data_IF_921602629210
#
_entry.id   IF_921602629210
#
_cell.length_a   1.000
_cell.length_b   1.000
_cell.length_c   1.000
_cell.angle_alpha   90.00
_cell.angle_beta   90.00
_cell.angle_gamma   90.00
#
_symmetry.space_group_name_H-M   'P 1'
#
loop_
_entity.id
_entity.type
_entity.pdbx_description
1 polymer ?
#
# COMPACT_ATOMS: atom_id res chain seq x y z
N UNK A 1 -50.99 39.59 -0.65
CA UNK A 1 -49.96 38.75 -1.36
C UNK A 1 -48.40 38.69 -0.92
N UNK A 2 -48.03 37.64 -0.19
CA UNK A 2 -46.33 37.82 0.20
C UNK A 2 -46.20 36.95 -0.56
N UNK A 3 -44.99 37.16 -0.75
CA UNK A 3 -43.92 37.02 -1.78
C UNK A 3 -43.68 35.28 -0.96
N UNK A 4 -43.63 34.56 -1.92
CA UNK A 4 -43.44 32.86 -1.32
C UNK A 4 -41.89 32.81 -1.73
N UNK A 5 -41.13 32.62 -0.30
CA UNK A 5 -39.83 32.05 -0.52
C UNK A 5 -39.93 30.42 -0.99
N UNK A 6 -39.11 30.44 -2.04
CA UNK A 6 -38.68 29.85 -3.08
C UNK A 6 -36.94 29.60 -2.41
N UNK A 7 -37.25 28.72 -1.90
CA UNK A 7 -35.90 28.01 -0.75
C UNK A 7 -35.84 27.32 -2.18
N UNK A 8 -34.62 27.60 -2.87
CA UNK A 8 -33.79 26.64 -3.78
C UNK A 8 -32.89 25.80 -3.19
N UNK A 9 -33.19 24.73 -3.16
CA UNK A 9 -32.31 23.57 -2.56
C UNK A 9 -31.02 23.81 -3.58
N UNK A 10 -30.05 23.84 -3.29
CA UNK A 10 -29.02 24.26 -3.94
C UNK A 10 -28.64 22.83 -3.68
N UNK A 11 -27.82 22.23 -4.85
CA UNK A 11 -27.20 20.99 -4.85
C UNK A 11 -26.23 21.33 -4.16
N UNK A 12 -25.77 20.62 -3.25
CA UNK A 12 -24.40 20.48 -2.00
C UNK A 12 -23.09 20.01 -3.05
N UNK A 13 -22.50 20.52 -2.82
CA UNK A 13 -21.43 20.39 -3.68
C UNK A 13 -20.63 19.28 -2.98
N UNK A 14 -20.01 18.58 -3.73
CA UNK A 14 -19.19 16.83 -3.63
C UNK A 14 -17.98 17.35 -2.56
N UNK A 15 -17.70 19.03 -2.61
CA UNK A 15 -16.47 19.41 -1.91
C UNK A 15 -17.15 20.10 -0.24
N UNK A 16 -18.76 20.35 -0.52
CA UNK A 16 -19.85 20.78 0.60
C UNK A 16 -19.66 19.36 1.19
N UNK A 17 -20.10 18.37 0.80
CA UNK A 17 -20.03 17.28 1.39
C UNK A 17 -19.21 16.66 2.19
N UNK A 18 -18.15 16.66 1.49
CA UNK A 18 -16.62 16.15 2.02
C UNK A 18 -16.80 17.19 3.19
N UNK A 19 -16.40 17.96 3.43
CA UNK A 19 -15.92 19.28 4.47
C UNK A 19 -17.28 18.94 5.72
N UNK A 20 -18.58 19.20 5.73
CA UNK A 20 -19.68 18.72 6.29
C UNK A 20 -19.23 17.59 6.88
N UNK A 21 -18.52 16.11 6.41
CA UNK A 21 -18.48 14.97 6.81
C UNK A 21 -16.92 15.10 7.54
N UNK A 22 -16.25 15.93 7.37
CA UNK A 22 -14.96 16.00 8.18
C UNK A 22 -14.72 16.81 9.06
N UNK A 23 -15.88 17.82 9.24
CA UNK A 23 -16.09 18.62 10.51
C UNK A 23 -16.23 17.91 11.57
N UNK A 24 -16.90 17.10 11.56
CA UNK A 24 -17.73 16.26 12.69
C UNK A 24 -16.86 15.06 13.52
N UNK A 25 -15.57 14.77 12.16
CA UNK A 25 -14.44 13.59 13.03
C UNK A 25 -13.13 14.14 13.51
N UNK A 26 -12.99 15.96 12.95
CA UNK A 26 -11.80 16.73 13.10
C UNK A 26 -11.09 16.24 14.58
N UNK A 27 -12.24 17.05 15.40
CA UNK A 27 -12.60 16.94 17.05
C UNK A 27 -11.56 16.04 17.81
N UNK A 28 -10.64 14.70 17.41
CA UNK A 28 -9.90 14.03 18.23
C UNK A 28 -8.67 13.34 17.47
N UNK A 29 -7.86 14.91 17.23
CA UNK A 29 -6.59 14.67 16.59
C UNK A 29 -5.12 14.46 17.33
N UNK A 30 -4.93 13.02 17.63
CA UNK A 30 -3.70 12.70 17.95
C UNK A 30 -3.09 12.12 16.55
N UNK A 31 -1.70 12.60 16.40
CA UNK A 31 -1.10 11.82 15.40
C UNK A 31 -0.04 10.69 15.95
N UNK A 32 -0.48 10.07 15.57
CA UNK A 32 0.36 8.68 15.53
C UNK A 32 0.51 7.48 14.57
N UNK A 33 1.63 8.11 13.66
CA UNK A 33 2.51 6.52 13.34
C UNK A 33 1.70 5.58 12.53
N UNK A 34 0.91 5.96 11.61
CA UNK A 34 0.93 4.38 10.55
C UNK A 34 0.23 4.81 8.88
N UNK A 35 0.67 5.59 8.37
CA UNK A 35 0.06 6.13 7.15
C UNK A 35 0.16 5.17 5.71
N UNK A 36 -0.51 5.16 5.33
CA UNK A 36 -0.10 4.23 4.33
C UNK A 36 0.30 5.01 2.83
N UNK A 37 -0.03 6.10 3.07
CA UNK A 37 0.59 6.72 1.67
C UNK A 37 1.05 8.48 2.16
N UNK A 38 2.16 9.08 1.62
CA UNK A 38 2.52 10.49 1.64
C UNK A 38 2.16 11.42 0.65
N UNK A 39 1.02 12.57 0.70
CA UNK A 39 0.80 13.07 -0.04
C UNK A 39 2.10 14.68 -0.62
N UNK A 40 3.09 15.02 0.14
CA UNK A 40 3.42 16.04 0.30
C UNK A 40 4.98 15.87 0.00
N UNK A 41 5.96 15.76 -1.08
CA UNK A 41 7.61 15.98 -1.26
C UNK A 41 8.25 16.76 -0.42
N UNK A 42 8.60 15.92 0.58
CA UNK A 42 8.98 16.23 1.54
C UNK A 42 10.66 15.93 1.76
N UNK A 43 11.80 16.51 2.85
CA UNK A 43 12.66 16.01 3.00
C UNK A 43 12.80 14.33 3.55
N UNK A 44 11.35 13.97 4.30
CA UNK A 44 11.28 12.53 4.64
C UNK A 44 11.21 11.87 3.24
N UNK A 45 10.30 12.31 2.55
CA UNK A 45 10.44 11.23 0.66
C UNK A 45 11.72 11.16 0.21
N UNK A 46 12.50 12.48 -0.19
CA UNK A 46 13.81 12.35 -0.11
C UNK A 46 14.93 11.15 0.52
N UNK A 47 14.95 10.77 1.80
CA UNK A 47 15.38 10.42 2.90
C UNK A 47 15.10 8.92 2.41
N UNK A 48 13.43 8.59 2.40
CA UNK A 48 13.02 7.18 2.01
C UNK A 48 13.19 7.09 0.65
N UNK A 49 13.45 7.64 -0.13
CA UNK A 49 14.37 7.14 -1.63
C UNK A 49 15.27 6.90 -1.53
N UNK A 50 16.23 7.45 -0.87
CA UNK A 50 17.81 7.21 -1.21
C UNK A 50 18.18 6.07 0.31
N UNK A 51 17.62 6.16 1.69
CA UNK A 51 17.28 4.85 1.75
C UNK A 51 17.53 3.59 1.31
N UNK A 52 15.80 3.68 0.36
CA UNK A 52 15.90 2.30 0.04
C UNK A 52 16.56 1.77 -0.78
N UNK A 53 17.05 2.90 -1.87
CA UNK A 53 18.62 2.82 -2.50
C UNK A 53 19.53 2.35 -1.88
N UNK A 54 20.03 2.88 -0.99
CA UNK A 54 21.35 2.00 -0.36
C UNK A 54 21.01 0.70 0.19
N UNK A 55 19.42 0.24 1.02
CA UNK A 55 19.23 -1.00 0.87
C UNK A 55 19.27 -2.19 -0.37
N UNK A 56 18.83 -1.81 -1.27
CA UNK A 56 18.65 -2.59 -2.74
C UNK A 56 19.92 -2.82 -2.94
N UNK A 57 21.07 -1.29 -3.05
CA UNK A 57 22.30 -1.53 -3.47
C UNK A 57 23.69 -2.39 -2.45
N UNK A 58 23.10 -2.53 -1.56
CA UNK A 58 23.95 -3.16 -0.45
C UNK A 58 24.16 -4.43 -0.97
N UNK A 59 25.57 -5.04 -0.41
CA UNK A 59 26.08 -6.50 -0.63
C UNK A 59 25.23 -7.22 0.47
N UNK A 60 25.42 -8.20 -0.17
CA UNK A 60 24.58 -9.60 1.06
C UNK A 60 25.47 -9.17 2.07
N UNK A 61 25.22 -9.81 3.38
CA UNK A 61 25.69 -10.29 4.82
C UNK A 61 26.07 -11.11 4.81
N UNK A 62 26.51 -12.14 5.18
CA UNK A 62 26.81 -13.82 5.43
C UNK A 62 25.60 -14.08 6.52
N UNK A 63 25.48 -13.26 7.41
CA UNK A 63 24.59 -13.21 8.74
C UNK A 63 23.37 -12.85 8.71
N UNK A 64 23.09 -12.56 7.80
CA UNK A 64 21.29 -11.68 6.90
C UNK A 64 20.59 -12.75 7.54
N UNK A 65 20.53 -13.58 7.28
CA UNK A 65 19.34 -14.99 7.20
C UNK A 65 19.47 -15.01 8.57
N UNK A 66 20.40 -15.73 9.52
CA UNK A 66 20.31 -16.09 10.43
C UNK A 66 20.16 -14.48 11.61
N UNK A 67 20.08 -13.39 11.38
CA UNK A 67 19.73 -12.51 12.00
C UNK A 67 18.32 -12.24 12.12
N UNK A 68 17.31 -12.59 10.38
CA UNK A 68 16.46 -12.15 10.36
C UNK A 68 15.49 -13.61 11.01
N UNK A 69 16.05 -14.56 10.81
CA UNK A 69 15.36 -16.04 12.18
C UNK A 69 15.73 -15.95 13.42
N UNK A 70 16.52 -15.27 13.99
CA UNK A 70 16.42 -14.51 15.83
C UNK A 70 15.83 -13.37 15.13
N UNK A 71 15.23 -12.12 14.65
CA UNK A 71 13.99 -11.15 14.43
C UNK A 71 12.54 -12.19 14.56
N UNK A 72 12.36 -13.33 13.59
CA UNK A 72 11.15 -13.77 13.98
C UNK A 72 11.14 -14.47 15.37
N UNK A 73 12.28 -15.38 15.78
CA UNK A 73 11.57 -15.84 17.38
C UNK A 73 11.51 -14.52 18.38
N UNK A 74 11.85 -13.62 18.14
CA UNK A 74 11.31 -12.36 19.17
C UNK A 74 10.01 -12.18 18.78
N UNK A 75 9.17 -12.31 17.74
CA UNK A 75 7.87 -11.90 16.99
C UNK A 75 7.02 -12.96 17.60
N UNK A 76 5.91 -12.48 18.27
CA UNK A 76 4.88 -13.04 19.00
C UNK A 76 3.94 -14.00 17.87
N UNK A 77 4.35 -13.02 16.72
CA UNK A 77 2.93 -13.36 15.54
C UNK A 77 3.81 -14.07 14.64
N UNK A 78 5.06 -14.73 14.87
CA UNK A 78 5.55 -15.90 13.44
C UNK A 78 5.38 -17.64 14.45
N UNK A 79 5.04 -18.24 13.80
CA UNK A 79 4.99 -19.48 14.27
C UNK A 79 6.65 -20.51 14.26
N UNK A 80 7.13 -21.37 14.42
CA UNK A 80 8.34 -21.91 14.38
C UNK A 80 8.52 -22.74 13.34
N UNK A 81 6.69 -23.06 13.08
CA UNK A 81 7.12 -23.83 11.53
C UNK A 81 7.23 -22.68 10.44
N UNK A 82 6.85 -21.87 10.61
CA UNK A 82 7.04 -20.95 9.52
C UNK A 82 8.26 -20.26 9.53
N UNK A 83 9.09 -20.21 10.78
CA UNK A 83 10.47 -20.25 10.79
C UNK A 83 11.44 -20.84 10.46
N UNK A 84 10.76 -22.24 10.56
CA UNK A 84 11.40 -23.89 10.18
C UNK A 84 11.62 -23.82 8.53
N UNK A 85 10.00 -23.61 7.84
CA UNK A 85 9.92 -23.64 6.44
C UNK A 85 10.79 -22.12 6.02
N UNK A 86 11.14 -21.23 6.45
CA UNK A 86 11.74 -20.06 5.98
C UNK A 86 13.24 -20.39 5.76
N UNK A 87 13.40 -21.18 6.92
CA UNK A 87 14.79 -21.48 7.36
C UNK A 87 15.67 -22.45 6.50
N UNK A 88 14.55 -23.19 5.84
CA UNK A 88 14.95 -24.85 5.20
C UNK A 88 14.84 -24.40 3.76
N UNK A 89 13.96 -23.84 3.32
CA UNK A 89 13.19 -23.61 1.42
C UNK A 89 13.49 -22.32 1.39
N UNK A 90 13.54 -20.86 1.99
CA UNK A 90 13.82 -19.90 1.17
C UNK A 90 15.02 -19.74 -0.02
N UNK A 91 14.54 -19.13 -0.80
CA UNK A 91 15.25 -19.06 -1.69
C UNK A 91 14.76 -17.59 -3.00
N UNK A 92 15.77 -17.08 -3.31
CA UNK A 92 15.96 -15.27 -3.50
C UNK A 92 14.63 -15.53 -4.74
N UNK A 93 14.59 -16.76 -5.10
CA UNK A 93 13.67 -17.22 -6.34
C UNK A 93 11.77 -17.37 -5.93
N UNK A 94 12.32 -17.70 -4.48
CA UNK A 94 11.04 -18.07 -4.04
C UNK A 94 10.24 -16.69 -2.77
N UNK A 95 11.55 -15.43 -2.72
CA UNK A 95 11.07 -14.30 -2.27
C UNK A 95 9.40 -13.38 -2.06
N UNK A 96 9.05 -13.72 -3.12
CA UNK A 96 7.49 -13.23 -3.51
C UNK A 96 6.79 -14.51 -2.97
N UNK A 97 6.43 -15.31 -2.96
CA UNK A 97 6.24 -16.94 -2.30
C UNK A 97 6.14 -16.16 -0.71
N UNK A 98 7.36 -15.81 -0.10
CA UNK A 98 7.06 -16.09 1.51
C UNK A 98 6.65 -14.57 1.89
N UNK A 99 6.54 -13.96 0.87
CA UNK A 99 6.09 -12.57 1.22
C UNK A 99 5.00 -12.55 1.12
N UNK A 100 4.37 -13.05 0.49
CA UNK A 100 2.72 -13.18 -0.01
C UNK A 100 2.24 -13.91 1.69
N UNK A 101 3.10 -14.78 2.07
CA UNK A 101 2.56 -15.98 2.58
C UNK A 101 1.69 -15.15 3.95
N UNK A 102 0.80 -15.47 4.61
CA UNK A 102 -0.13 -15.31 5.31
C UNK A 102 0.86 -14.95 7.38
N UNK A 103 0.10 -13.85 7.21
CA UNK A 103 0.97 -13.61 8.86
C UNK A 103 2.56 -13.39 8.93
N UNK A 104 3.20 -13.53 7.69
CA UNK A 104 4.47 -14.15 7.72
C UNK A 104 5.75 -12.69 7.89
N UNK A 105 6.07 -12.36 6.55
CA UNK A 105 7.22 -11.21 6.33
C UNK A 105 6.28 -10.08 5.31
N UNK A 106 5.25 -9.80 4.81
CA UNK A 106 4.17 -9.24 4.10
C UNK A 106 4.40 -7.87 5.35
N UNK A 107 3.49 -8.25 6.47
CA UNK A 107 2.94 -7.25 7.39
C UNK A 107 4.50 -6.66 7.96
N UNK A 108 5.72 -7.47 8.71
CA UNK A 108 6.92 -6.97 8.87
C UNK A 108 7.42 -5.53 8.15
N UNK A 109 7.62 -5.79 6.92
CA UNK A 109 8.41 -5.26 6.02
C UNK A 109 7.62 -4.03 5.69
N UNK A 110 5.97 -3.91 5.31
CA UNK A 110 5.58 -2.90 5.41
C UNK A 110 5.46 -2.30 6.28
N UNK A 111 4.85 -2.32 7.53
CA UNK A 111 4.99 -2.32 8.88
C UNK A 111 6.21 -0.74 8.88
N UNK A 112 7.74 -1.91 8.73
CA UNK A 112 8.75 -0.80 8.92
C UNK A 112 9.74 -0.10 7.93
N UNK A 113 8.73 -0.32 6.13
CA UNK A 113 8.90 1.07 5.08
C UNK A 113 7.46 1.58 5.61
N UNK A 114 7.00 1.66 5.93
CA UNK A 114 5.87 2.79 6.91
C UNK A 114 6.33 3.77 8.09
N UNK A 115 7.03 2.74 8.77
CA UNK A 115 7.51 3.70 9.78
C UNK A 115 9.28 4.27 9.74
N UNK A 116 9.75 3.60 8.95
CA UNK A 116 11.09 4.21 8.74
C UNK A 116 12.12 3.21 9.66
N UNK A 117 12.05 2.14 10.20
CA UNK A 117 12.51 1.41 10.78
C UNK A 117 13.74 0.76 10.46
N UNK A 118 14.80 1.78 10.09
CA UNK A 118 15.99 1.09 9.86
C UNK A 118 16.66 0.00 10.16
N UNK A 119 16.70 -0.52 11.77
CA UNK A 119 17.30 -1.42 12.12
C UNK A 119 15.92 -2.72 11.73
N UNK A 120 14.85 -2.79 11.49
CA UNK A 120 13.88 -3.72 10.63
C UNK A 120 14.36 -4.06 8.86
N UNK A 121 14.60 -2.45 8.36
CA UNK A 121 14.64 -2.98 7.34
C UNK A 121 16.40 -3.30 7.16
N UNK A 122 17.22 -3.07 8.01
CA UNK A 122 18.25 -3.66 7.37
C UNK A 122 18.20 -5.24 7.44
N UNK A 123 17.31 -5.89 8.48
CA UNK A 123 17.52 -7.15 8.91
C UNK A 123 16.73 -7.68 7.73
N UNK A 124 15.61 -6.84 6.95
CA UNK A 124 14.69 -7.42 5.77
C UNK A 124 15.28 -7.38 4.38
N UNK A 125 16.89 -6.72 4.40
CA UNK A 125 17.29 -6.13 3.38
C UNK A 125 17.34 -6.77 1.81
N UNK A 126 17.80 -8.17 2.36
CA UNK A 126 17.94 -9.46 1.17
C UNK A 126 17.02 -9.36 0.70
N UNK A 127 15.87 -9.81 1.74
CA UNK A 127 14.24 -10.26 1.24
C UNK A 127 13.96 -9.22 0.44
N UNK A 128 13.92 -8.08 0.78
CA UNK A 128 13.31 -6.45 -0.05
C UNK A 128 14.48 -6.75 -1.44
N UNK A 129 15.58 -7.25 -1.27
CA UNK A 129 15.89 -6.47 -2.81
C UNK A 129 16.01 -8.39 -3.40
N UNK A 130 15.58 -9.16 -3.02
CA UNK A 130 15.11 -10.48 -3.88
C UNK A 130 13.30 -10.25 -3.99
N UNK A 131 12.88 -9.67 -3.65
CA UNK A 131 11.25 -9.29 -4.19
C UNK A 131 11.30 -8.01 -5.61
N UNK A 132 12.24 -7.13 -5.09
CA UNK A 132 12.22 -6.47 -6.52
C UNK A 132 13.02 -6.86 -7.36
N UNK A 133 14.32 -7.82 -7.07
CA UNK A 133 14.62 -8.40 -8.37
C UNK A 133 13.67 -9.57 -9.08
N UNK A 134 12.91 -9.92 -8.57
CA UNK A 134 11.63 -10.60 -8.84
C UNK A 134 10.75 -9.99 -9.99
N UNK A 135 10.67 -8.35 -9.18
CA UNK A 135 9.25 -7.62 -9.47
C UNK A 135 10.27 -6.90 -11.28
N UNK A 136 11.29 -6.96 -11.08
CA UNK A 136 11.94 -6.06 -11.92
C UNK A 136 11.75 -7.51 -13.29
N UNK A 137 12.64 -8.26 -13.07
CA UNK A 137 12.14 -9.42 -13.73
C UNK A 137 11.41 -10.03 -14.66
N UNK A 138 9.89 -9.68 -13.82
CA UNK A 138 8.63 -10.15 -14.03
C UNK A 138 8.25 -9.27 -15.15
N UNK A 139 8.35 -7.91 -14.19
CA UNK A 139 7.89 -6.75 -15.48
C UNK A 139 8.22 -6.92 -16.74
N UNK A 140 9.76 -7.53 -16.84
CA UNK A 140 10.43 -7.16 -18.21
C UNK A 140 9.90 -8.55 -19.10
N UNK A 141 10.05 -9.84 -18.25
CA UNK A 141 9.55 -10.97 -18.86
C UNK A 141 7.95 -11.19 -19.38
N UNK A 142 7.27 -10.46 -18.74
CA UNK A 142 5.62 -10.41 -18.84
C UNK A 142 5.23 -8.68 -18.50
N UNK A 143 5.31 -7.91 -19.81
CA UNK A 143 5.35 -6.34 -19.71
C UNK A 143 3.62 -6.48 -19.55
N UNK A 144 2.88 -5.53 -18.71
CA UNK A 144 1.55 -5.12 -19.25
C UNK A 144 1.41 -3.86 -20.47
N UNK A 145 1.29 -4.66 -21.42
CA UNK A 145 1.51 -3.77 -22.83
C UNK A 145 -0.16 -3.15 -23.18
N UNK A 146 -1.01 -3.30 -22.24
CA UNK A 146 -2.63 -2.73 -22.83
C UNK A 146 -2.93 -1.93 -21.06
N UNK A 147 -3.42 -0.81 -21.51
CA UNK A 147 -3.99 -0.26 -20.16
C UNK A 147 -4.86 -0.63 -19.38
N UNK A 148 -3.95 -1.24 -18.38
CA UNK A 148 -5.06 -1.90 -17.11
C UNK A 148 -5.49 -1.46 -16.00
N UNK A 149 -6.63 -1.72 -15.50
CA UNK A 149 -7.49 -1.49 -14.18
C UNK A 149 -7.24 -2.42 -13.05
N UNK A 150 -6.47 -1.87 -11.91
CA UNK A 150 -6.11 -2.64 -10.78
C UNK A 150 -6.70 -2.21 -9.52
N UNK A 151 -7.73 -2.37 -8.55
CA UNK A 151 -8.27 -2.61 -7.67
C UNK A 151 -7.51 -2.61 -6.30
N UNK A 152 -7.99 -2.05 -5.26
CA UNK A 152 -7.39 -1.91 -4.06
C UNK A 152 -8.40 -1.97 -2.78
N UNK A 153 -9.01 -2.58 -2.25
CA UNK A 153 -9.95 -2.09 -1.16
C UNK A 153 -9.12 -1.86 0.20
N UNK A 154 -9.17 -1.28 1.06
CA UNK A 154 -9.10 -0.95 2.02
C UNK A 154 -9.55 0.42 2.89
N UNK A 155 -9.65 0.28 4.84
CA UNK A 155 -9.66 1.08 5.60
C UNK A 155 -9.08 1.56 5.56
N UNK A 156 -9.02 3.07 5.36
CA UNK A 156 -8.16 4.26 5.74
C UNK A 156 -8.26 5.51 6.75
N UNK A 157 -7.82 5.60 7.65
CA UNK A 157 -8.34 6.68 8.54
C UNK A 157 -8.72 8.13 8.11
N UNK A 158 -9.61 8.73 8.95
CA UNK A 158 -10.02 10.13 8.48
C UNK A 158 -8.85 10.77 7.61
N UNK A 159 -7.88 11.34 8.64
CA UNK A 159 -6.88 12.13 8.37
C UNK A 159 -6.23 11.53 7.24
N UNK A 160 -6.03 10.11 6.64
CA UNK A 160 -5.30 10.25 5.53
C UNK A 160 -6.03 10.26 4.41
N UNK A 161 -7.64 10.04 4.40
CA UNK A 161 -8.57 10.57 3.32
C UNK A 161 -8.46 11.97 3.22
N UNK A 162 -8.23 12.93 4.42
CA UNK A 162 -7.90 14.40 4.42
C UNK A 162 -6.53 14.48 3.13
N UNK A 163 -5.93 13.96 3.32
CA UNK A 163 -4.40 13.97 3.01
C UNK A 163 -4.46 13.57 0.91
N UNK A 164 -5.29 13.11 0.98
CA UNK A 164 -5.77 12.12 -0.47
C UNK A 164 -6.34 13.14 -1.09
N UNK A 165 -7.54 14.25 -0.55
CA UNK A 165 -8.59 14.57 -0.96
C UNK A 165 -7.66 16.04 -1.20
N UNK A 166 -6.85 16.42 -0.51
CA UNK A 166 -6.31 17.42 -0.70
C UNK A 166 -4.82 17.54 -1.68
N UNK A 167 -4.07 16.55 -2.18
CA UNK A 167 -3.40 16.08 -2.74
C UNK A 167 -3.94 15.94 -4.51
N UNK A 168 -5.67 15.69 -4.69
CA UNK A 168 -6.98 15.62 -5.27
C UNK A 168 -6.45 17.14 -5.77
N UNK A 169 -7.13 17.69 -4.69
CA UNK A 169 -7.45 19.50 -5.07
C UNK A 169 -6.44 20.19 -5.95
N UNK A 170 -5.50 19.72 -5.52
CA UNK A 170 -3.79 20.75 -5.41
C UNK A 170 -3.24 20.25 -6.79
N UNK A 171 -3.39 19.16 -7.15
CA UNK A 171 -3.07 17.96 -8.14
C UNK A 171 -1.61 17.87 -8.06
N UNK A 172 -1.34 17.38 -6.80
CA UNK A 172 -0.09 16.73 -6.28
C UNK A 172 0.23 15.13 -6.14
N UNK A 173 1.21 14.85 -6.33
CA UNK A 173 1.48 13.50 -7.03
C UNK A 173 1.55 12.69 -4.89
N UNK A 174 0.80 11.54 -4.66
CA UNK A 174 0.86 10.93 -3.55
C UNK A 174 1.97 9.78 -3.58
N UNK A 175 2.84 9.37 -2.58
CA UNK A 175 3.65 8.59 -2.47
C UNK A 175 3.05 7.16 -1.89
N UNK A 176 3.28 6.39 -2.55
CA UNK A 176 3.41 4.52 -1.35
C UNK A 176 4.54 4.31 -1.03
N UNK A 177 4.83 4.55 0.55
CA UNK A 177 6.39 3.68 0.77
C UNK A 177 5.82 2.75 1.22
N UNK A 178 5.22 2.07 1.22
CA UNK A 178 5.19 0.89 1.26
C UNK A 178 4.92 -0.54 -0.16
N UNK A 179 5.20 -1.85 -0.56
CA UNK A 179 4.32 -2.57 -1.32
C UNK A 179 3.09 -2.16 -1.03
N UNK A 180 3.00 -2.27 -2.57
CA UNK A 180 1.46 -1.59 -2.65
C UNK A 180 0.58 -2.84 -3.59
N UNK A 181 -0.20 -3.83 -3.00
CA UNK A 181 -0.93 -5.16 -3.64
C UNK A 181 -2.00 -4.44 -3.99
N UNK A 182 -2.41 -5.09 -5.10
CA UNK A 182 -3.83 -4.97 -6.31
C UNK A 182 -3.96 -5.88 -6.51
N UNK A 183 -5.18 -5.97 -7.16
CA UNK A 183 -5.94 -7.07 -7.64
C UNK A 183 -6.59 -6.62 -9.07
N UNK A 184 -6.26 -7.74 -9.81
CA UNK A 184 -7.14 -7.60 -11.57
C UNK A 184 -8.21 -7.38 -11.17
N UNK A 185 -9.01 -8.07 -10.15
CA UNK A 185 -10.21 -8.55 -9.69
C UNK A 185 -10.78 -7.50 -9.40
N UNK A 186 -11.92 -6.62 -9.46
CA UNK A 186 -12.55 -5.69 -9.12
C UNK A 186 -13.67 -6.42 -7.24
N UNK A 187 -13.70 -7.85 -7.69
CA UNK A 187 -14.55 -8.25 -6.84
C UNK A 187 -14.01 -8.53 -5.61
N UNK A 188 -12.66 -8.98 -5.63
CA UNK A 188 -11.70 -9.16 -4.30
C UNK A 188 -11.23 -8.27 -3.75
N UNK A 189 -11.21 -6.76 -4.43
CA UNK A 189 -10.96 -5.79 -3.72
C UNK A 189 -12.14 -5.17 -2.74
N UNK A 190 -13.22 -5.50 -3.41
CA UNK A 190 -15.14 -4.78 -2.73
C UNK A 190 -15.05 -6.41 -1.64
N UNK A 191 -14.10 -7.69 -1.75
CA UNK A 191 -14.52 -8.42 -0.35
C UNK A 191 -13.52 -8.42 0.45
N UNK A 192 -12.24 -7.46 0.44
CA UNK A 192 -11.71 -6.99 1.47
C UNK A 192 -12.03 -6.02 2.65
N UNK A 193 -13.25 -5.18 1.37
CA UNK A 193 -14.00 -3.94 2.25
C UNK A 193 -14.95 -4.57 3.64
N UNK A 194 -15.58 -5.51 2.58
CA UNK A 194 -16.90 -6.39 3.39
C UNK A 194 -16.07 -6.75 4.72
N UNK A 195 -14.75 -8.02 4.55
CA UNK A 195 -14.50 -8.67 5.53
C UNK A 195 -13.63 -7.37 6.16
N UNK A 196 -13.56 -6.47 6.26
CA UNK A 196 -13.39 -5.24 6.57
C UNK A 196 -13.96 -4.81 7.81
N UNK A 197 -15.38 -4.41 7.09
CA UNK A 197 -16.21 -3.80 7.86
C UNK A 197 -16.97 -4.83 9.35
N UNK A 198 -17.09 -5.80 9.29
CA UNK A 198 -17.30 -6.89 10.05
C UNK A 198 -15.79 -6.67 11.43
N UNK A 199 -14.48 -6.08 10.79
CA UNK A 199 -13.39 -6.29 12.24
C UNK A 199 -13.23 -4.86 12.13
N UNK A 200 -13.42 -3.92 11.59
CA UNK A 200 -13.30 -1.96 11.91
C UNK A 200 -14.36 -1.61 12.65
N UNK A 201 -14.75 -1.56 13.41
CA UNK A 201 -15.62 -0.61 14.48
C UNK A 201 -15.64 0.60 14.52
N UNK A 202 -14.10 0.89 14.61
CA UNK A 202 -13.86 2.11 14.98
C UNK A 202 -14.74 3.31 14.05
N UNK A 203 -15.29 4.10 14.74
CA UNK A 203 -15.79 5.59 13.88
C UNK A 203 -14.72 6.39 13.16
N UNK A 204 -13.32 6.67 13.19
CA UNK A 204 -12.32 7.05 12.36
C UNK A 204 -11.78 6.56 11.20
N UNK A 205 -12.13 5.71 11.07
CA UNK A 205 -12.16 4.95 9.62
C UNK A 205 -12.67 4.19 8.66
N UNK A 206 -12.49 4.55 7.27
CA UNK A 206 -13.67 4.50 6.16
C UNK A 206 -13.28 3.52 4.94
N UNK A 207 -13.77 2.57 4.74
CA UNK A 207 -14.01 2.29 3.35
C UNK A 207 -13.41 3.13 2.43
N UNK A 208 -12.42 2.54 1.76
CA UNK A 208 -11.65 2.90 0.25
C UNK A 208 -11.61 1.91 -0.82
N UNK A 209 -12.35 1.91 -1.87
CA UNK A 209 -11.52 1.58 -2.80
C UNK A 209 -11.01 2.14 -4.08
N UNK A 210 -9.86 2.07 -3.87
CA UNK A 210 -8.78 2.47 -5.26
C UNK A 210 -9.39 1.64 -6.37
N UNK A 211 -9.15 2.65 -7.47
CA UNK A 211 -8.90 2.10 -9.01
C UNK A 211 -7.70 3.11 -9.46
N UNK A 212 -6.74 2.14 -9.65
CA UNK A 212 -5.82 2.38 -10.75
C UNK A 212 -5.68 2.00 -12.20
N UNK A 213 -5.31 3.20 -12.90
CA UNK A 213 -4.72 2.16 -14.39
C UNK A 213 -3.49 2.53 -14.87
N UNK A 214 -3.09 1.90 -15.00
CA UNK A 214 -1.27 1.52 -15.33
C UNK A 214 -1.33 1.95 -16.95
N UNK A 215 -0.19 2.56 -17.16
CA UNK A 215 -0.78 2.98 -18.89
C UNK A 215 1.01 2.65 -18.66
N UNK A 216 1.17 2.23 -20.34
CA UNK A 216 2.70 1.83 -20.62
C UNK A 216 3.45 2.54 -20.78
N UNK A 217 3.15 3.71 -20.83
CA UNK A 217 4.60 5.23 -21.02
C UNK A 217 4.83 5.52 -19.54
N UNK A 218 4.28 5.08 -18.51
CA UNK A 218 4.27 5.65 -17.24
C UNK A 218 5.53 4.48 -16.21
N UNK A 219 5.92 3.69 -16.75
CA UNK A 219 6.18 2.37 -16.33
C UNK A 219 8.17 2.90 -16.31
N UNK A 220 8.62 3.16 -14.66
CA UNK A 220 9.49 3.43 -14.60
C UNK A 220 10.37 2.02 -14.15
N UNK A 221 11.79 1.88 -14.71
CA UNK A 221 12.43 0.80 -14.16
C UNK A 221 12.78 0.99 -12.67
N UNK A 222 13.05 1.81 -12.14
CA UNK A 222 13.28 2.08 -10.68
C UNK A 222 12.21 1.89 -9.50
N UNK A 223 11.38 1.52 -9.92
CA UNK A 223 9.99 1.30 -9.52
C UNK A 223 8.88 0.10 -10.11
N UNK A 224 9.63 -1.22 -10.33
CA UNK A 224 8.61 -2.53 -10.97
C UNK A 224 7.56 -2.32 -10.20
N UNK A 225 6.54 -2.78 -11.06
CA UNK A 225 5.61 -3.99 -10.46
C UNK A 225 5.03 -5.04 -11.46
N UNK A 226 4.74 -5.79 -11.08
CA UNK A 226 4.46 -7.42 -11.47
C UNK A 226 2.65 -7.98 -10.96
N UNK A 227 2.30 -8.63 -12.41
CA UNK A 227 1.20 -9.57 -11.78
C UNK A 227 2.14 -10.83 -11.29
N UNK A 228 1.90 -10.93 -9.99
CA UNK A 228 2.71 -11.86 -9.07
C UNK A 228 1.45 -13.15 -9.06
N UNK A 229 0.40 -13.30 -9.57
CA UNK A 229 -0.78 -14.32 -9.25
C UNK A 229 0.08 -16.16 -9.21
N UNK A 230 0.98 -16.49 -10.16
CA UNK A 230 1.60 -17.60 -10.51
C UNK A 230 2.71 -17.79 -9.17
N UNK A 231 3.28 -16.76 -8.31
CA UNK A 231 4.14 -16.64 -7.58
C UNK A 231 3.39 -16.68 -5.80
N UNK A 232 2.53 -15.85 -5.97
CA UNK A 232 1.16 -15.88 -4.63
C UNK A 232 1.24 -16.63 -4.13
N UNK A 233 0.97 -16.78 -2.79
CA UNK A 233 0.28 -18.25 -1.71
C UNK A 233 -1.16 -18.01 -2.29
N UNK A 234 -1.52 -16.98 -2.83
CA UNK A 234 -3.25 -16.66 -2.93
C UNK A 234 -3.23 -16.18 -4.07
N UNK A 235 -3.00 -17.40 -5.03
CA UNK A 235 -3.22 -17.39 -6.62
C UNK A 235 -4.49 -16.56 -6.75
N UNK A 236 -5.87 -17.41 -6.47
CA UNK A 236 -7.12 -16.49 -6.93
C UNK A 236 -7.57 -14.83 -6.83
N UNK A 237 -6.42 -14.58 -6.22
CA UNK A 237 -6.33 -12.86 -5.32
C UNK A 237 -5.97 -11.70 -7.29
N UNK A 238 -5.29 -12.70 -7.99
CA UNK A 238 -4.57 -12.13 -9.34
C UNK A 238 -4.21 -10.70 -8.60
N UNK A 239 -3.28 -10.48 -8.36
CA UNK A 239 -2.19 -9.78 -7.29
C UNK A 239 -1.20 -8.81 -8.29
N UNK A 240 -1.33 -7.78 -8.79
CA UNK A 240 -0.28 -7.11 -8.90
C UNK A 240 0.10 -6.39 -7.96
N UNK A 241 1.59 -6.59 -7.49
CA UNK A 241 2.21 -5.86 -6.33
C UNK A 241 3.21 -5.12 -7.30
N UNK A 242 3.20 -3.97 -6.57
CA UNK A 242 3.77 -2.65 -6.70
C UNK A 242 5.30 -2.31 -5.46
N UNK A 243 6.36 -1.66 -6.14
CA UNK A 243 7.31 -1.80 -5.36
C UNK A 243 6.79 -0.72 -4.21
N UNK A 244 7.86 -0.11 -2.87
CA UNK A 244 7.66 1.27 -2.41
C UNK A 244 8.20 2.36 -3.48
N UNK A 245 7.23 3.00 -3.12
CA UNK A 245 8.17 4.82 -3.78
C UNK A 245 7.24 5.26 -5.27
N UNK A 246 6.09 4.21 -5.11
CA UNK A 246 5.04 4.44 -6.59
C UNK A 246 4.37 5.92 -6.53
N UNK A 247 4.38 6.61 -7.12
CA UNK A 247 3.71 7.81 -7.11
C UNK A 247 2.44 7.53 -8.08
N UNK A 248 1.46 8.35 -7.67
CA UNK A 248 0.40 8.54 -8.12
C UNK A 248 -0.29 9.43 -8.31
N UNK A 249 -0.84 10.08 -9.45
CA UNK A 249 -1.85 11.41 -9.53
C UNK A 249 -3.52 10.71 -9.30
N UNK A 250 -3.92 11.84 -8.54
CA UNK A 250 -5.13 11.27 -8.26
C UNK A 250 -6.12 12.35 -9.17
N UNK A 251 -6.66 11.21 -10.34
CA UNK A 251 -7.75 11.89 -11.55
C UNK A 251 -9.15 12.53 -11.08
N UNK A 252 -9.76 11.72 -10.28
CA UNK A 252 -11.19 11.52 -9.63
C UNK A 252 -11.21 11.15 -8.12
N UNK A 253 -11.65 11.73 -7.26
CA UNK A 253 -12.66 11.38 -6.01
C UNK A 253 -14.10 11.08 -5.76
N UNK A 254 -14.16 10.20 -5.20
CA UNK A 254 -15.95 10.45 -5.61
C UNK A 254 -16.32 9.60 -4.18
N UNK A 255 -17.19 10.21 -3.34
CA UNK A 255 -17.85 9.68 -2.12
C UNK A 255 -19.25 9.01 -2.62
N UNK A 256 -19.35 7.60 -2.85
CA UNK A 256 -20.56 6.57 -2.80
C UNK A 256 -20.87 6.86 -1.43
N UNK A 257 -22.04 7.46 -1.69
CA UNK A 257 -23.34 7.07 -0.58
C UNK A 257 -24.10 5.93 -0.89
N UNK A 258 -24.68 5.35 0.20
CA UNK A 258 -25.81 4.44 -0.61
C UNK A 258 -26.95 5.50 -0.25
#
# INVERSE_FOLDING_TARGET
>A
MLPDNYTIDREVTQEERFNESMIIDSAHYNETSQRSSECLFSTKTLFRYFMLKCLLDAEPIPSDNDNLIELFRTKLSVSEQGIYEFKTNYTADQAILFYTKYGFIYKEINEALRSINIDYLLRFRFVLKDIYNQLTHLMAVKPIDEATNVYRGQYIHFYEIFDLFNSFKQRVPTIINSFFSTSLDRQVSLGFLQAGSERNSSITSVPVLFTITIQKQDVSSDSPFADISQYSTIRDEKEILFTPGQMFMIDKFDMTGD
#
